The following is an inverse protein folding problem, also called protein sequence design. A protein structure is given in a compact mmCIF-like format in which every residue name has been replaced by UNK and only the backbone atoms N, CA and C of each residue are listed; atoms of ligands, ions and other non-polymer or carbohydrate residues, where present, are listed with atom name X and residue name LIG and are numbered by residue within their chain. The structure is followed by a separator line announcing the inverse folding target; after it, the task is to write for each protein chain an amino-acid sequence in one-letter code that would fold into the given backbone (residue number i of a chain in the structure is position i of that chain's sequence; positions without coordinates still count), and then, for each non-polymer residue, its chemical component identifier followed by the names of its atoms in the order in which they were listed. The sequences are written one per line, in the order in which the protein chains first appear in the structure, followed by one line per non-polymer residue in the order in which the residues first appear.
data_IF_104571196539
#
_entry.id   IF_104571196539
#
_cell.length_a   1.000
_cell.length_b   1.000
_cell.length_c   1.000
_cell.angle_alpha   90.00
_cell.angle_beta   90.00
_cell.angle_gamma   90.00
#
_symmetry.space_group_name_H-M   'P 1'
#
loop_
_entity.id
_entity.type
_entity.pdbx_description
1 polymer ?
#
# COMPACT_ATOMS: atom_id res chain seq x y z
N UNK A 1 24.74 56.85 -9.19
CA UNK A 1 24.32 55.97 -10.31
C UNK A 1 24.70 54.37 -9.28
N UNK A 2 26.20 54.08 -9.84
CA UNK A 2 27.00 53.26 -9.51
C UNK A 2 26.55 52.71 -7.94
N UNK A 3 26.00 52.83 -7.11
CA UNK A 3 25.68 52.38 -5.98
C UNK A 3 24.30 51.77 -6.19
N UNK A 4 23.13 51.62 -7.05
CA UNK A 4 21.93 51.80 -6.86
C UNK A 4 22.01 49.86 -7.56
N UNK A 5 23.17 50.04 -8.53
CA UNK A 5 23.51 48.77 -9.13
C UNK A 5 23.18 47.97 -8.33
N UNK A 6 24.32 48.00 -7.27
CA UNK A 6 25.14 46.68 -6.95
C UNK A 6 23.38 46.68 -5.64
N UNK A 7 22.64 47.10 -5.43
CA UNK A 7 21.61 46.79 -4.54
C UNK A 7 20.31 46.22 -5.27
N UNK A 8 20.26 46.46 -6.53
CA UNK A 8 19.57 45.78 -6.98
C UNK A 8 20.12 44.18 -8.12
N UNK A 9 21.00 44.29 -7.97
CA UNK A 9 21.73 42.76 -8.26
C UNK A 9 21.70 41.88 -7.02
N UNK A 10 22.03 42.27 -5.29
CA UNK A 10 21.80 41.56 -4.43
C UNK A 10 20.27 41.26 -4.36
N UNK A 11 19.40 41.98 -4.47
CA UNK A 11 18.12 41.36 -4.41
C UNK A 11 17.38 40.56 -4.99
N UNK A 12 17.92 40.01 -6.67
CA UNK A 12 17.52 39.40 -7.58
C UNK A 12 17.99 37.79 -7.10
N UNK A 13 19.03 38.53 -6.56
CA UNK A 13 20.09 36.81 -5.97
C UNK A 13 18.99 35.73 -5.02
N UNK A 14 18.67 36.56 -3.95
CA UNK A 14 17.77 36.21 -3.03
C UNK A 14 16.99 35.92 -3.00
N UNK A 15 16.03 36.41 -3.97
CA UNK A 15 14.65 35.36 -4.62
C UNK A 15 14.97 34.50 -5.62
N UNK A 16 15.97 34.12 -6.00
CA UNK A 16 16.01 32.68 -6.45
C UNK A 16 16.26 31.77 -5.79
N UNK A 17 16.87 31.46 -4.22
CA UNK A 17 17.11 30.50 -3.63
C UNK A 17 15.66 30.35 -2.65
N UNK A 18 14.73 31.24 -3.03
CA UNK A 18 13.19 30.65 -1.61
C UNK A 18 12.60 29.73 -2.93
N UNK A 19 12.43 29.12 -3.67
CA UNK A 19 11.85 28.46 -4.79
C UNK A 19 12.29 26.69 -4.65
N UNK A 20 12.79 26.43 -3.40
CA UNK A 20 12.56 25.11 -3.49
C UNK A 20 11.61 24.49 -3.41
N UNK A 21 11.28 23.61 -4.07
CA UNK A 21 10.07 22.93 -4.22
C UNK A 21 9.90 21.94 -3.21
N UNK A 22 9.33 22.30 -1.74
CA UNK A 22 8.99 20.92 -1.22
C UNK A 22 8.49 20.33 -1.49
N UNK A 23 8.74 19.10 -2.14
CA UNK A 23 8.15 18.20 -2.43
C UNK A 23 7.92 17.57 -1.20
N UNK A 24 6.95 17.51 -1.00
CA UNK A 24 6.12 16.49 0.26
C UNK A 24 6.36 15.34 -0.16
N UNK A 25 7.50 14.60 0.96
CA UNK A 25 8.13 13.33 0.61
C UNK A 25 6.79 12.77 1.43
N UNK A 26 6.22 12.00 0.74
CA UNK A 26 4.84 10.92 1.75
C UNK A 26 5.65 10.10 2.21
N UNK A 27 5.91 9.88 3.77
CA UNK A 27 6.50 8.91 4.85
C UNK A 27 6.12 7.78 4.47
N UNK A 28 7.16 6.61 4.33
CA UNK A 28 6.54 5.42 4.29
C UNK A 28 6.27 5.08 5.52
N UNK A 29 5.22 4.36 5.63
CA UNK A 29 4.45 4.01 6.65
C UNK A 29 4.61 2.36 6.85
N UNK A 30 4.15 1.97 7.72
CA UNK A 30 4.10 0.14 8.64
C UNK A 30 2.56 -0.18 8.18
N UNK A 31 2.48 -1.05 7.73
CA UNK A 31 1.09 -1.73 7.72
C UNK A 31 0.98 -2.69 7.72
N UNK A 32 0.36 -3.36 9.16
CA UNK A 32 0.21 -4.87 8.97
C UNK A 32 -1.53 -5.30 9.08
N UNK A 33 -1.78 -6.35 8.17
CA UNK A 33 -2.95 -6.89 8.17
C UNK A 33 -2.65 -8.65 7.64
N UNK A 34 -3.83 -9.13 6.71
CA UNK A 34 -3.98 -9.73 5.80
C UNK A 34 -4.01 -9.74 4.70
N UNK A 35 -2.80 -10.78 3.43
CA UNK A 35 -2.82 -10.45 2.40
C UNK A 35 -4.23 -10.99 1.89
N UNK A 36 -4.93 -10.50 0.85
CA UNK A 36 -6.00 -11.04 -0.22
C UNK A 36 -5.74 -11.19 -1.68
N UNK A 37 -6.29 -11.44 -2.35
CA UNK A 37 -6.82 -10.77 -3.62
C UNK A 37 -7.97 -10.15 -3.91
N UNK A 38 -7.68 -8.92 -4.75
CA UNK A 38 -8.65 -7.56 -5.11
C UNK A 38 -10.04 -8.75 -5.56
N UNK A 39 -10.40 -9.83 -6.10
CA UNK A 39 -11.22 -10.40 -6.43
C UNK A 39 -12.26 -11.05 -5.10
N UNK A 40 -11.57 -11.45 -4.09
CA UNK A 40 -12.12 -12.14 -2.97
C UNK A 40 -12.71 -11.14 -1.82
N UNK A 41 -11.53 -10.09 -2.09
CA UNK A 41 -11.87 -9.07 -1.13
C UNK A 41 -13.09 -7.79 -1.64
N UNK A 42 -12.98 -7.57 -2.76
CA UNK A 42 -14.05 -6.33 -3.10
C UNK A 42 -15.63 -7.47 -3.11
N UNK A 43 -15.76 -8.60 -3.25
CA UNK A 43 -17.28 -9.97 -2.96
C UNK A 43 -17.83 -9.67 -1.36
N UNK A 44 -16.80 -9.54 -0.75
CA UNK A 44 -16.41 -9.97 1.09
C UNK A 44 -17.28 -8.47 1.28
N UNK A 45 -16.62 -7.31 0.63
CA UNK A 45 -16.41 -5.35 1.56
C UNK A 45 -18.20 -5.72 0.51
N UNK A 46 -18.47 -6.08 -0.53
CA UNK A 46 -20.21 -5.94 -0.89
C UNK A 46 -21.17 -7.13 0.32
N UNK A 47 -20.60 -7.72 0.94
CA UNK A 47 -21.49 -8.41 1.56
C UNK A 47 -21.56 -9.49 1.07
N UNK A 48 -20.87 -10.42 -0.05
CA UNK A 48 -20.92 -11.12 -1.02
C UNK A 48 -19.59 -12.24 -1.15
N UNK A 49 -19.53 -13.88 -0.64
CA UNK A 49 -18.39 -14.65 -0.99
C UNK A 49 -18.09 -14.96 0.44
N UNK A 50 -17.13 -14.85 1.02
CA UNK A 50 -16.25 -15.10 1.96
C UNK A 50 -15.97 -13.79 3.18
N UNK A 51 -16.64 -14.21 4.17
CA UNK A 51 -16.57 -12.89 5.11
C UNK A 51 -15.01 -12.79 5.47
N UNK A 52 -14.50 -11.95 4.95
CA UNK A 52 -13.16 -11.51 4.97
C UNK A 52 -12.89 -10.08 5.78
N UNK A 53 -14.33 -9.21 5.67
CA UNK A 53 -13.98 -8.41 6.83
C UNK A 53 -14.64 -8.61 8.31
N UNK A 54 -14.59 -9.86 8.53
CA UNK A 54 -14.12 -10.13 9.91
C UNK A 54 -13.52 -11.11 10.10
N UNK A 55 -13.93 -12.22 9.52
CA UNK A 55 -12.56 -13.40 9.50
C UNK A 55 -11.56 -13.34 8.38
N UNK A 56 -10.81 -12.35 8.24
CA UNK A 56 -9.72 -12.45 7.13
C UNK A 56 -8.69 -13.64 6.98
N UNK A 57 -8.21 -14.38 8.26
CA UNK A 57 -7.59 -15.59 8.75
C UNK A 57 -7.89 -16.41 7.93
N UNK A 58 -9.37 -16.65 7.73
CA UNK A 58 -9.78 -17.97 6.53
C UNK A 58 -9.73 -17.93 5.38
N UNK A 59 -9.15 -16.70 4.93
CA UNK A 59 -8.84 -16.87 3.29
C UNK A 59 -7.74 -17.39 2.96
N UNK A 60 -7.87 -18.81 1.97
CA UNK A 60 -6.64 -19.73 2.02
C UNK A 60 -6.04 -19.43 0.61
N UNK A 61 -4.37 -19.76 1.06
CA UNK A 61 -3.40 -19.42 0.21
C UNK A 61 -3.65 -20.38 -1.90
N UNK A 62 -4.70 -21.14 -1.57
CA UNK A 62 -5.18 -21.50 -2.54
C UNK A 62 -5.86 -21.09 -3.61
N UNK A 63 -6.99 -20.37 -2.34
CA UNK A 63 -7.63 -19.27 -3.39
C UNK A 63 -6.95 -18.57 -3.95
N UNK A 64 -6.03 -17.62 -2.96
CA UNK A 64 -5.44 -16.43 -4.17
C UNK A 64 -4.23 -16.98 -5.24
N UNK A 65 -4.61 -18.16 -5.15
CA UNK A 65 -3.55 -18.55 -6.27
C UNK A 65 -4.12 -19.28 -7.54
N UNK A 66 -5.93 -19.23 -7.60
CA UNK A 66 -6.71 -19.00 -8.55
C UNK A 66 -6.22 -18.22 -9.22
N UNK A 67 -6.28 -18.88 -11.29
CA UNK A 67 -6.15 -18.27 -12.20
C UNK A 67 -6.91 -16.47 -12.32
N UNK A 68 -8.11 -16.52 -12.01
CA UNK A 68 -9.10 -15.14 -11.42
C UNK A 68 -8.62 -14.58 -10.52
N UNK A 69 -7.98 -15.17 -9.47
CA UNK A 69 -8.10 -14.11 -8.45
C UNK A 69 -6.33 -13.69 -8.63
N UNK A 70 -5.46 -14.77 -9.04
CA UNK A 70 -4.20 -14.04 -9.53
C UNK A 70 -4.13 -12.58 -10.31
N UNK A 71 -5.42 -13.00 -11.63
CA UNK A 71 -5.28 -11.42 -12.52
C UNK A 71 -5.78 -10.84 -12.16
N UNK A 72 -7.01 -10.62 -10.42
CA UNK A 72 -7.08 -9.59 -10.40
C UNK A 72 -6.51 -8.46 -9.47
N UNK A 73 -5.30 -8.94 -9.09
CA UNK A 73 -4.03 -8.33 -8.33
C UNK A 73 -4.26 -8.47 -6.60
N UNK A 74 -3.16 -8.09 -5.82
CA UNK A 74 -2.98 -8.39 -4.75
C UNK A 74 -3.28 -7.46 -3.73
N UNK A 75 -3.86 -6.95 -1.99
CA UNK A 75 -3.40 -6.13 -1.17
C UNK A 75 -3.53 -6.83 0.34
N UNK A 76 -3.96 -5.67 0.62
CA UNK A 76 -4.01 -6.36 2.26
C UNK A 76 -5.34 -5.69 3.09
N UNK A 77 -5.65 -6.40 3.33
CA UNK A 77 -7.56 -6.24 4.39
C UNK A 77 -6.44 -6.00 5.87
N UNK A 78 -6.49 -4.67 6.21
CA UNK A 78 -6.07 -3.84 7.54
C UNK A 78 -7.17 -3.76 8.15
N UNK A 79 -7.53 -4.00 10.23
CA UNK A 79 -7.90 -4.28 10.61
C UNK A 79 -8.42 -2.44 11.28
N UNK A 80 -9.30 -2.29 10.73
CA UNK A 80 -9.88 -0.56 11.35
C UNK A 80 -10.42 -0.59 12.81
N UNK A 81 -9.48 1.02 13.43
CA UNK A 81 -10.07 0.46 15.39
C UNK A 81 -11.29 0.75 15.46
N UNK A 82 -11.99 1.48 14.18
CA UNK A 82 -12.96 2.39 15.03
C UNK A 82 -14.13 1.08 14.40
N UNK A 83 -14.60 0.56 13.30
CA UNK A 83 -15.45 -0.99 13.55
C UNK A 83 -15.12 -2.16 13.92
N UNK A 84 -13.53 -2.26 13.79
CA UNK A 84 -12.80 -3.67 14.48
C UNK A 84 -13.69 -4.38 13.01
N UNK A 85 -13.47 -3.85 11.89
CA UNK A 85 -13.64 -4.64 10.71
C UNK A 85 -12.38 -4.66 9.56
N UNK A 86 -12.27 -5.48 9.39
CA UNK A 86 -11.00 -5.30 7.93
C UNK A 86 -11.22 -4.60 6.51
N UNK A 87 -10.68 -3.41 6.33
CA UNK A 87 -10.59 -2.90 5.07
C UNK A 87 -9.64 -3.01 3.83
N UNK A 88 -10.61 -3.32 2.79
CA UNK A 88 -9.07 -3.91 1.97
C UNK A 88 -8.23 -2.50 0.75
N UNK A 89 -6.80 -2.48 1.03
CA UNK A 89 -6.63 -1.35 0.12
C UNK A 89 -5.44 -2.29 -0.53
N UNK A 90 -5.42 -2.01 -2.07
CA UNK A 90 -4.60 -3.13 -3.17
C UNK A 90 -3.31 -2.65 -3.22
N UNK A 91 -2.65 -3.09 -3.46
CA UNK A 91 -1.12 -2.83 -4.54
C UNK A 91 -1.13 -2.34 -5.67
N UNK A 92 0.42 -1.40 -5.50
CA UNK A 92 0.64 -1.24 -6.91
C UNK A 92 1.17 -2.45 -7.61
N UNK A 93 1.62 -2.47 -9.05
CA UNK A 93 2.57 -3.28 -9.67
C UNK A 93 3.36 -4.20 -9.19
N UNK A 94 4.25 -3.30 -8.38
CA UNK A 94 5.09 -4.36 -7.86
C UNK A 94 5.33 -4.60 -6.28
N UNK A 95 3.73 -4.30 -5.74
CA UNK A 95 3.62 -5.41 -4.19
C UNK A 95 2.39 -6.14 -4.85
N UNK A 96 2.19 -6.23 -6.31
CA UNK A 96 1.58 -7.50 -6.49
C UNK A 96 2.30 -8.58 -7.19
N UNK A 97 3.51 -8.26 -7.62
CA UNK A 97 4.63 -9.13 -7.80
C UNK A 97 4.97 -9.99 -6.91
N UNK A 98 5.56 -9.15 -5.45
CA UNK A 98 5.84 -9.34 -4.18
C UNK A 98 4.91 -10.35 -3.92
N UNK A 99 3.71 -9.85 -3.91
CA UNK A 99 2.42 -10.76 -3.24
C UNK A 99 2.39 -12.66 -3.90
N UNK A 100 2.92 -12.37 -5.44
CA UNK A 100 2.68 -13.52 -6.23
C UNK A 100 4.34 -14.45 -5.62
N UNK A 101 5.03 -13.60 -5.66
CA UNK A 101 6.65 -14.60 -4.83
C UNK A 101 6.05 -15.19 -3.52
N UNK A 102 5.65 -14.39 -2.34
CA UNK A 102 5.18 -14.80 -1.50
C UNK A 102 3.83 -15.93 -1.32
N UNK A 103 3.12 -15.96 -2.08
CA UNK A 103 2.57 -17.05 -2.38
C UNK A 103 2.74 -18.06 -2.53
N UNK A 104 3.96 -17.85 -3.43
CA UNK A 104 4.60 -19.07 -4.18
C UNK A 104 6.03 -20.02 -3.11
N UNK A 105 6.00 -19.41 -2.30
CA UNK A 105 7.25 -19.25 -1.19
C UNK A 105 6.72 -19.69 -0.18
N UNK A 106 5.56 -19.19 0.60
CA UNK A 106 4.98 -19.55 1.94
C UNK A 106 4.57 -20.77 1.93
N UNK A 107 4.68 -21.77 3.53
CA UNK A 107 4.45 -22.84 3.91
C UNK A 107 2.86 -23.22 4.20
N UNK A 108 2.16 -21.82 4.24
CA UNK A 108 1.03 -21.29 5.12
C UNK A 108 -0.13 -22.31 3.81
N UNK A 109 -1.33 -22.38 4.58
CA UNK A 109 -2.20 -22.52 3.33
C UNK A 109 -3.40 -21.86 3.54
N UNK A 110 -3.36 -21.28 4.73
CA UNK A 110 -4.27 -19.97 5.31
C UNK A 110 -3.88 -18.91 6.38
N UNK A 111 -4.94 -17.85 7.11
CA UNK A 111 -4.48 -17.03 7.89
C UNK A 111 -2.71 -16.24 7.54
N UNK A 112 -2.49 -15.87 6.36
CA UNK A 112 -1.36 -15.36 5.80
C UNK A 112 -1.26 -14.02 5.79
N UNK A 113 -0.80 -13.24 7.50
CA UNK A 113 -1.06 -12.54 7.98
C UNK A 113 0.58 -11.82 7.79
N UNK A 114 0.92 -10.36 7.07
CA UNK A 114 1.76 -9.86 6.28
C UNK A 114 2.00 -8.43 7.30
N UNK A 115 3.32 -7.96 7.38
CA UNK A 115 3.61 -6.45 7.27
C UNK A 115 4.07 -6.02 5.84
N UNK A 116 3.52 -4.65 5.67
CA UNK A 116 3.79 -4.14 4.16
C UNK A 116 4.65 -2.75 4.91
N UNK A 117 5.61 -2.34 4.43
CA UNK A 117 6.69 -0.98 4.14
C UNK A 117 5.98 -0.22 2.71
N UNK A 118 5.39 1.04 2.87
CA UNK A 118 5.42 1.95 1.85
C UNK A 118 4.72 2.82 2.22
N UNK A 119 4.22 3.69 1.19
CA UNK A 119 2.98 4.86 1.02
C UNK A 119 1.57 4.72 0.40
N UNK A 120 0.69 4.75 1.47
CA UNK A 120 -0.39 4.66 1.07
C UNK A 120 -1.32 5.94 0.22
N UNK A 121 -2.04 6.01 -0.81
CA UNK A 121 -3.14 6.84 -1.30
C UNK A 121 -4.15 6.51 -0.86
N UNK A 122 -4.75 7.65 -1.58
CA UNK A 122 -7.05 6.63 -0.97
C UNK A 122 -6.96 5.62 -1.38
N UNK A 123 -6.43 5.28 -2.16
CA UNK A 123 -7.08 3.47 -2.60
C UNK A 123 -5.86 2.52 -2.90
N UNK A 124 -4.97 2.59 -3.10
CA UNK A 124 -3.47 1.99 -3.45
C UNK A 124 -2.18 2.05 -2.13
N UNK A 125 -1.46 1.11 -1.78
CA UNK A 125 -0.47 1.08 -1.11
C UNK A 125 1.04 0.95 -2.63
N UNK A 126 1.70 2.10 -2.43
CA UNK A 126 2.62 1.90 -3.32
C UNK A 126 3.81 1.19 -2.57
N UNK A 127 3.64 -0.14 -2.96
CA UNK A 127 4.78 -0.89 -1.96
C UNK A 127 6.20 -0.64 -2.09
N UNK A 128 7.06 -1.01 -0.96
CA UNK A 128 8.34 -0.93 -0.72
C UNK A 128 9.07 -2.49 -0.36
N UNK A 129 8.15 -2.94 0.88
CA UNK A 129 8.73 -4.63 0.96
C UNK A 129 6.94 -5.18 1.51
N UNK A 130 7.48 -6.59 1.43
CA UNK A 130 6.22 -7.13 1.92
C UNK A 130 7.15 -8.60 2.78
N UNK A 131 6.69 -8.86 4.31
CA UNK A 131 6.71 -9.84 4.72
C UNK A 131 5.94 -10.52 5.72
N UNK A 132 6.44 -12.15 5.18
CA UNK A 132 5.12 -13.07 5.80
C UNK A 132 5.44 -12.57 7.79
N UNK A 133 4.77 -12.66 8.64
CA UNK A 133 4.90 -12.70 10.45
C UNK A 133 3.84 -13.67 9.88
N UNK A 134 4.51 -14.46 11.16
CA UNK A 134 4.43 -15.87 12.22
C UNK A 134 3.07 -16.11 13.02
#
# INVERSE_FOLDING_TARGET
MKKYQLIFACCVIIVLFLSSPVLAQMKSKEFTGYLSDVACATKAMAGDGADLTTNPEKHTVACMKTPSCMASGYGILIKEAKSGKYVFTKFDQKGNEMAKNMLEATKRTDNLKIKVMGTKSMHMIKVESITELE
#
